data_IF_289884828914
#
_entry.id   IF_289884828914
#
_cell.length_a   1.000
_cell.length_b   1.000
_cell.length_c   1.000
_cell.angle_alpha   90.00
_cell.angle_beta   90.00
_cell.angle_gamma   90.00
#
_symmetry.space_group_name_H-M   'P 1'
#
loop_
_entity.id
_entity.type
_entity.pdbx_description
1 polymer ?
#
# COMPACT_ATOMS: atom_id res chain seq x y z
N UNK A 1 -33.08 62.60 49.56
CA UNK A 1 -33.49 61.26 49.32
C UNK A 1 -33.59 60.72 48.48
N UNK A 2 -32.18 60.25 47.58
CA UNK A 2 -32.09 59.86 45.93
C UNK A 2 -31.53 58.28 45.91
N UNK A 3 -32.75 57.28 45.24
CA UNK A 3 -32.56 56.25 45.36
C UNK A 3 -31.91 55.65 44.16
N UNK A 4 -30.42 55.27 44.21
CA UNK A 4 -29.69 54.45 42.72
C UNK A 4 -30.10 53.29 43.03
N UNK A 5 -30.80 52.93 41.80
CA UNK A 5 -31.04 51.32 41.28
C UNK A 5 -29.96 51.31 40.60
N UNK A 6 -28.68 50.19 41.48
CA UNK A 6 -27.73 49.62 40.11
C UNK A 6 -28.80 48.71 39.52
N UNK A 7 -28.13 48.58 37.87
CA UNK A 7 -28.83 47.14 37.65
C UNK A 7 -27.77 46.29 37.51
N UNK A 8 -28.02 45.10 38.01
CA UNK A 8 -27.69 44.05 37.89
C UNK A 8 -27.15 42.96 36.44
N UNK A 9 -27.02 43.76 35.30
CA UNK A 9 -27.36 42.62 33.60
C UNK A 9 -26.05 43.02 33.16
N UNK A 10 -24.96 43.10 33.53
CA UNK A 10 -23.74 42.78 33.34
C UNK A 10 -22.73 41.75 32.86
N UNK A 11 -22.59 40.85 33.52
CA UNK A 11 -21.83 39.75 33.45
C UNK A 11 -22.77 38.55 32.51
N UNK A 12 -23.48 38.58 31.92
CA UNK A 12 -23.62 37.46 31.22
C UNK A 12 -23.44 37.85 29.42
N UNK A 13 -23.60 39.12 29.14
CA UNK A 13 -23.00 39.56 27.76
C UNK A 13 -20.67 39.34 27.74
N UNK A 14 -20.54 39.33 28.88
CA UNK A 14 -18.99 38.87 28.28
C UNK A 14 -19.10 37.68 28.32
N UNK A 15 -19.49 36.78 28.96
CA UNK A 15 -19.22 35.27 28.82
C UNK A 15 -19.61 34.91 27.52
N UNK A 16 -20.38 34.99 26.44
CA UNK A 16 -21.20 34.80 25.26
C UNK A 16 -20.04 35.61 24.41
N UNK A 17 -19.32 36.88 24.22
CA UNK A 17 -18.49 37.54 23.38
C UNK A 17 -17.27 36.49 22.99
N UNK A 18 -16.65 35.88 24.44
CA UNK A 18 -15.58 35.41 24.68
C UNK A 18 -15.74 33.64 23.67
N UNK A 19 -16.90 33.21 23.43
CA UNK A 19 -17.23 32.01 22.98
C UNK A 19 -17.11 32.13 21.57
N UNK A 20 -17.55 33.22 21.17
CA UNK A 20 -17.92 33.90 19.49
C UNK A 20 -16.67 34.09 19.23
N UNK A 21 -15.63 34.37 19.99
CA UNK A 21 -13.94 34.80 19.19
C UNK A 21 -13.23 33.49 18.82
N UNK A 22 -13.58 32.44 20.33
CA UNK A 22 -12.97 30.96 19.86
C UNK A 22 -13.47 30.59 18.39
N UNK A 23 -14.91 30.27 18.55
CA UNK A 23 -15.30 29.56 17.05
C UNK A 23 -14.45 30.33 16.01
N UNK A 24 -14.69 31.89 15.62
CA UNK A 24 -13.92 32.65 14.86
C UNK A 24 -12.47 32.10 14.59
N UNK A 25 -11.39 32.17 15.38
CA UNK A 25 -10.55 31.54 15.42
C UNK A 25 -9.88 30.01 14.90
N UNK A 26 -11.14 29.12 14.96
CA UNK A 26 -10.84 28.26 14.50
C UNK A 26 -11.21 27.71 12.88
N UNK A 27 -11.68 28.89 11.92
CA UNK A 27 -12.64 29.08 10.95
C UNK A 27 -11.27 29.80 9.91
N UNK A 28 -9.86 29.92 10.40
CA UNK A 28 -8.92 30.25 9.70
C UNK A 28 -7.89 29.21 8.99
N UNK A 29 -8.16 28.09 9.15
CA UNK A 29 -7.22 27.43 8.53
C UNK A 29 -7.13 26.97 7.14
N UNK A 30 -6.44 28.03 7.01
CA UNK A 30 -6.41 27.94 5.11
C UNK A 30 -5.91 26.66 4.82
N UNK A 31 -6.45 25.77 3.86
CA UNK A 31 -6.41 24.61 3.47
C UNK A 31 -4.97 24.93 2.50
N UNK A 32 -3.56 23.96 3.08
CA UNK A 32 -2.21 24.29 2.43
C UNK A 32 -2.59 24.53 1.31
N UNK A 33 -2.21 25.69 -0.09
CA UNK A 33 -1.91 25.58 -1.27
C UNK A 33 -1.44 24.24 -1.67
N UNK A 34 -2.12 23.43 -2.69
CA UNK A 34 -1.81 22.70 -2.95
C UNK A 34 -0.21 22.86 -3.86
N UNK A 35 0.74 22.17 -2.87
CA UNK A 35 2.03 22.14 -3.63
C UNK A 35 1.88 21.67 -4.83
N UNK A 36 2.68 22.04 -5.72
CA UNK A 36 2.69 22.05 -7.04
C UNK A 36 3.49 20.04 -6.83
N UNK A 37 2.57 19.49 -7.62
CA UNK A 37 3.18 17.93 -7.47
C UNK A 37 4.94 17.62 -7.92
N UNK A 38 5.41 17.47 -6.85
CA UNK A 38 6.99 17.27 -7.32
C UNK A 38 7.50 16.35 -7.69
N UNK A 39 8.49 15.53 -8.70
CA UNK A 39 8.82 14.74 -8.84
C UNK A 39 10.05 14.41 -8.24
N UNK A 40 9.41 14.50 -6.74
CA UNK A 40 10.25 14.37 -5.93
C UNK A 40 9.76 12.85 -4.92
N UNK A 41 10.40 11.66 -4.52
CA UNK A 41 9.61 10.21 -3.74
C UNK A 41 10.22 10.40 -2.10
N UNK A 42 9.86 10.56 -1.08
CA UNK A 42 10.76 10.85 0.14
C UNK A 42 11.41 8.89 0.44
N UNK A 43 12.41 9.72 0.80
CA UNK A 43 13.94 8.34 1.05
C UNK A 43 13.35 7.66 2.35
N UNK A 44 12.73 7.88 3.08
CA UNK A 44 11.80 7.58 4.03
C UNK A 44 10.49 7.88 4.21
N UNK A 45 9.69 6.94 4.63
CA UNK A 45 7.76 7.20 5.08
C UNK A 45 8.43 6.51 6.81
N UNK A 46 7.21 6.99 7.86
CA UNK A 46 7.12 7.43 9.37
C UNK A 46 5.56 6.23 9.10
N UNK A 47 5.53 5.33 10.66
CA UNK A 47 4.05 5.01 11.09
C UNK A 47 3.21 6.44 11.14
N UNK A 48 2.25 5.84 10.66
CA UNK A 48 0.90 7.34 11.16
C UNK A 48 0.43 7.02 12.91
N UNK A 49 -0.35 8.35 13.19
CA UNK A 49 -0.85 8.30 14.19
C UNK A 49 -2.09 7.65 14.22
N UNK A 50 -2.47 6.64 15.46
CA UNK A 50 -3.31 5.77 15.07
C UNK A 50 -4.82 6.27 14.46
N UNK A 51 -5.09 7.67 14.90
CA UNK A 51 -6.36 8.69 14.93
C UNK A 51 -6.36 9.22 13.53
N UNK A 52 -5.25 8.91 12.30
CA UNK A 52 -4.75 9.12 11.13
C UNK A 52 -6.08 9.32 10.20
N UNK A 53 -6.92 10.37 9.24
CA UNK A 53 -7.42 10.34 8.55
C UNK A 53 -7.63 9.06 7.04
N UNK A 54 -8.68 8.54 6.93
CA UNK A 54 -8.42 7.87 6.14
C UNK A 54 -8.75 8.52 4.94
N UNK A 55 -8.10 8.07 3.28
CA UNK A 55 -8.57 8.52 2.27
C UNK A 55 -9.77 8.94 2.00
N UNK A 56 -10.89 8.11 2.19
CA UNK A 56 -12.12 8.43 2.00
C UNK A 56 -12.64 10.00 3.11
N UNK A 57 -11.88 10.11 4.30
CA UNK A 57 -12.13 11.10 5.23
C UNK A 57 -11.30 12.50 4.71
N UNK A 58 -10.38 12.80 4.52
CA UNK A 58 -9.50 12.99 3.67
C UNK A 58 -8.55 13.00 2.35
N UNK A 59 -8.89 13.05 1.13
CA UNK A 59 -7.83 12.71 0.43
C UNK A 59 -6.54 13.29 0.43
N UNK A 60 -5.69 12.82 0.11
CA UNK A 60 -4.45 13.00 -0.04
C UNK A 60 -3.40 13.83 -1.31
N UNK A 61 -4.32 13.37 -2.41
CA UNK A 61 -4.06 13.33 -3.28
C UNK A 61 -3.07 12.38 -4.16
N UNK A 62 -2.46 12.78 -5.59
CA UNK A 62 -1.75 11.28 -5.78
C UNK A 62 -0.96 10.92 -5.30
N UNK A 63 -0.65 9.51 -4.51
CA UNK A 63 0.50 9.03 -3.96
C UNK A 63 1.80 9.11 -4.29
N UNK A 64 2.79 9.16 -3.62
CA UNK A 64 3.98 8.73 -3.82
C UNK A 64 4.49 7.48 -3.43
N UNK A 65 3.70 7.37 -2.28
CA UNK A 65 4.27 5.89 -1.44
C UNK A 65 3.13 4.87 -0.86
N UNK A 66 2.64 4.17 -1.14
CA UNK A 66 1.88 3.32 -0.28
C UNK A 66 2.79 2.21 0.36
N UNK A 67 2.30 1.69 1.71
CA UNK A 67 3.29 0.89 2.37
C UNK A 67 2.05 0.12 3.04
N UNK A 68 2.68 -1.28 3.36
CA UNK A 68 1.96 -1.90 3.97
C UNK A 68 2.19 -2.65 5.54
N UNK A 69 1.39 -2.56 6.64
CA UNK A 69 1.91 -2.92 7.82
C UNK A 69 0.60 -4.00 8.38
N UNK A 70 1.30 -4.91 9.15
CA UNK A 70 0.62 -5.87 9.64
C UNK A 70 1.12 -5.51 11.32
N UNK A 71 1.21 -4.57 11.50
CA UNK A 71 1.95 -4.12 12.73
C UNK A 71 0.36 -3.71 14.13
N UNK A 72 0.05 -4.79 15.16
CA UNK A 72 -0.40 -4.90 15.60
C UNK A 72 -1.34 -3.39 16.03
N UNK A 73 -0.15 -2.47 16.34
CA UNK A 73 -1.03 -1.83 16.73
C UNK A 73 -2.14 -0.72 16.20
N UNK A 74 -2.49 -1.37 14.90
CA UNK A 74 -3.48 -1.18 14.29
C UNK A 74 -4.58 -1.88 14.25
N UNK A 75 -4.30 -3.28 15.17
CA UNK A 75 -5.24 -4.50 15.06
C UNK A 75 -5.95 -4.98 13.83
N UNK A 76 -5.56 -4.80 12.13
CA UNK A 76 -5.84 -4.70 11.47
C UNK A 76 -4.84 -4.79 10.51
N UNK A 77 -5.11 -5.77 9.65
CA UNK A 77 -3.57 -5.25 8.11
C UNK A 77 -4.05 -3.37 7.67
N UNK A 78 -3.27 -2.56 7.72
CA UNK A 78 -3.68 -1.23 7.32
C UNK A 78 -2.40 -0.84 5.77
N UNK A 79 -2.94 -0.20 5.05
CA UNK A 79 -2.41 0.43 3.81
C UNK A 79 -2.09 2.05 4.86
N UNK A 80 -1.27 2.21 4.31
CA UNK A 80 -0.63 3.68 4.43
C UNK A 80 0.44 4.45 3.18
N UNK A 81 -1.08 5.38 2.47
CA UNK A 81 -0.31 6.11 1.45
C UNK A 81 0.09 7.54 2.21
N UNK A 82 1.48 7.83 1.59
CA UNK A 82 1.77 9.20 1.80
C UNK A 82 1.68 9.67 0.52
N UNK A 83 0.95 10.75 0.04
CA UNK A 83 0.37 11.70 -0.79
C UNK A 83 1.99 12.66 -1.41
N UNK A 84 2.00 12.90 -2.13
CA UNK A 84 3.02 14.08 -2.85
C UNK A 84 3.58 15.33 -2.20
N UNK A 85 2.33 15.92 -1.57
CA UNK A 85 2.20 16.82 -0.40
C UNK A 85 2.72 16.46 0.87
N UNK A 86 3.57 14.94 1.26
CA UNK A 86 3.71 14.35 2.24
C UNK A 86 2.65 14.11 2.90
N UNK A 87 1.01 14.07 3.16
CA UNK A 87 0.23 13.80 3.71
C UNK A 87 0.28 12.27 3.78
N UNK A 88 -0.25 11.72 5.02
CA UNK A 88 -0.23 10.69 5.63
C UNK A 88 -2.11 10.24 5.53
N UNK A 89 -1.87 8.85 4.95
CA UNK A 89 -3.85 8.85 4.83
C UNK A 89 -3.61 7.25 5.32
N UNK A 90 -4.66 6.53 5.94
CA UNK A 90 -4.88 5.15 6.12
C UNK A 90 -5.76 4.70 4.84
N UNK A 91 -5.49 3.38 4.72
CA UNK A 91 -6.32 2.27 3.86
C UNK A 91 -7.00 1.59 4.73
N UNK A 92 -7.79 1.51 5.22
CA UNK A 92 -8.19 0.55 5.93
C UNK A 92 -8.85 -0.68 4.88
N UNK A 93 -7.80 -1.41 5.31
CA UNK A 93 -7.99 -3.32 4.51
C UNK A 93 -9.06 -4.02 5.80
N UNK A 94 -9.67 -4.69 5.20
CA UNK A 94 -10.55 -5.81 5.81
C UNK A 94 -9.80 -7.04 6.62
N UNK A 95 -9.98 -8.29 7.08
CA UNK A 95 -9.30 -9.45 7.58
C UNK A 95 -9.06 -10.11 6.54
N UNK A 96 -8.08 -10.77 6.31
CA UNK A 96 -7.91 -11.33 4.70
C UNK A 96 -7.92 -10.67 3.76
N UNK A 97 -8.02 -9.39 3.31
CA UNK A 97 -8.00 -8.58 2.49
C UNK A 97 -6.55 -8.41 1.62
N UNK A 98 -6.03 -9.05 0.46
CA UNK A 98 -4.87 -8.77 -0.10
C UNK A 98 -5.05 -7.24 -0.50
N UNK A 99 -3.31 -6.75 -0.29
CA UNK A 99 -2.84 -5.77 -0.64
C UNK A 99 -3.38 -5.59 -2.22
N UNK A 100 -4.29 -4.14 -2.28
CA UNK A 100 -4.55 -3.32 -3.32
C UNK A 100 -3.31 -2.83 -4.37
N UNK A 101 -3.61 -2.58 -5.79
CA UNK A 101 -2.56 -1.90 -6.44
C UNK A 101 -2.55 -0.65 -6.46
N UNK A 102 -1.58 0.06 -6.27
CA UNK A 102 -1.13 1.71 -7.09
C UNK A 102 -1.14 1.64 -8.59
N UNK A 103 -2.49 2.59 -8.77
CA UNK A 103 -2.19 2.66 -10.72
C UNK A 103 -0.38 3.29 -10.73
N UNK A 104 -0.42 3.19 -12.42
CA UNK A 104 1.28 3.79 -12.36
C UNK A 104 1.32 5.19 -12.39
N UNK A 105 0.41 6.05 -12.39
CA UNK A 105 0.22 7.56 -11.98
C UNK A 105 0.14 7.55 -10.35
N UNK A 106 0.10 6.84 -9.86
CA UNK A 106 -0.57 6.92 -8.43
C UNK A 106 -2.03 7.34 -8.07
N UNK A 107 -2.64 8.06 -8.76
CA UNK A 107 -4.38 8.44 -8.94
C UNK A 107 -5.03 7.73 -8.17
N UNK A 108 -5.23 6.31 -8.83
CA UNK A 108 -5.97 5.09 -8.27
C UNK A 108 -5.45 4.19 -6.88
N UNK A 109 -6.19 3.70 -6.57
CA UNK A 109 -5.90 2.16 -5.71
C UNK A 109 -7.12 1.17 -6.04
N UNK A 110 -6.46 0.33 -6.54
CA UNK A 110 -7.53 -0.91 -6.39
C UNK A 110 -7.69 -1.62 -5.44
N UNK A 111 -8.78 -2.41 -4.76
CA UNK A 111 -9.07 -3.15 -3.97
C UNK A 111 -9.42 -4.55 -4.67
N UNK A 112 -8.46 -5.20 -5.56
CA UNK A 112 -9.28 -5.78 -6.70
C UNK A 112 -10.84 -7.34 -6.00
N UNK A 113 -10.09 -7.29 -5.11
CA UNK A 113 -10.75 -8.82 -4.04
C UNK A 113 -12.35 -7.89 -3.35
N UNK A 114 -12.28 -6.71 -3.64
CA UNK A 114 -13.44 -6.10 -3.31
C UNK A 114 -14.24 -5.57 -4.43
N UNK A 115 -13.81 -5.37 -5.40
CA UNK A 115 -14.03 -4.88 -6.87
C UNK A 115 -14.20 -2.97 -6.68
N UNK A 116 -13.61 -2.84 -5.89
CA UNK A 116 -13.46 -1.54 -5.95
C UNK A 116 -12.67 -0.60 -6.01
N UNK A 117 -12.65 0.45 -7.07
CA UNK A 117 -11.86 1.41 -7.14
C UNK A 117 -11.81 2.59 -6.16
N UNK A 118 -10.21 3.32 -5.91
CA UNK A 118 -10.50 4.52 -5.10
C UNK A 118 -9.59 5.60 -5.86
N UNK A 119 -10.30 6.77 -6.03
CA UNK A 119 -9.68 8.37 -6.72
C UNK A 119 -8.88 8.71 -5.62
N UNK A 120 -7.48 8.44 -5.22
CA UNK A 120 -6.70 9.19 -4.15
C UNK A 120 -6.95 11.01 -4.31
N UNK A 121 -7.35 11.20 -5.31
CA UNK A 121 -7.69 12.76 -5.29
C UNK A 121 -8.63 13.39 -4.69
N UNK A 122 -9.80 12.56 -4.79
CA UNK A 122 -10.82 13.03 -4.49
C UNK A 122 -11.74 12.27 -2.80
N UNK A 123 -10.77 11.37 -3.11
CA UNK A 123 -10.94 10.04 -1.79
C UNK A 123 -12.63 9.02 -1.87
N UNK A 124 -13.52 9.31 -3.60
CA UNK A 124 -14.12 8.92 -3.68
C UNK A 124 -13.73 6.97 -4.22
N UNK A 125 -14.50 6.21 -3.21
CA UNK A 125 -14.94 4.96 -3.51
C UNK A 125 -15.78 4.18 -4.53
N UNK A 126 -15.47 3.81 -5.86
CA UNK A 126 -16.17 3.36 -6.64
C UNK A 126 -16.45 1.65 -6.77
N UNK A 127 -17.33 0.75 -7.27
CA UNK A 127 -17.69 -0.72 -6.98
C UNK A 127 -17.66 -0.53 -8.52
N UNK A 128 -16.46 -1.04 -9.14
CA UNK A 128 -16.58 -1.29 -10.64
C UNK A 128 -16.53 -2.60 -11.45
N UNK A 129 -16.02 -3.69 -10.64
CA UNK A 129 -15.99 -5.07 -10.87
C UNK A 129 -16.53 -6.21 -10.53
N UNK A 130 -16.76 -6.99 -10.48
CA UNK A 130 -17.01 -8.40 -9.58
C UNK A 130 -16.01 -8.77 -8.70
N UNK A 131 -16.48 -8.47 -7.13
CA UNK A 131 -15.75 -9.00 -6.17
C UNK A 131 -14.75 -10.66 -6.82
N UNK A 132 -13.86 -10.63 -5.61
CA UNK A 132 -13.05 -11.93 -5.91
C UNK A 132 -11.95 -12.24 -6.59
N UNK A 133 -11.70 -11.56 -7.29
CA UNK A 133 -10.15 -10.78 -8.32
C UNK A 133 -9.15 -10.22 -7.21
N UNK A 134 -8.05 -11.20 -7.18
CA UNK A 134 -7.01 -11.18 -6.85
C UNK A 134 -5.94 -10.44 -7.53
N UNK A 135 -5.52 -8.92 -7.25
CA UNK A 135 -5.02 -8.53 -8.66
C UNK A 135 -3.31 -8.55 -8.53
N UNK A 136 -2.43 -8.46 -9.51
CA UNK A 136 -1.28 -9.40 -9.79
C UNK A 136 -0.54 -7.61 -10.58
N UNK A 137 -0.75 -7.38 -11.40
CA UNK A 137 -0.27 -6.15 -12.16
C UNK A 137 -1.12 -5.37 -12.86
N UNK A 138 -0.82 -3.94 -12.74
CA UNK A 138 -1.61 -2.84 -13.78
C UNK A 138 -0.74 -3.30 -15.29
N UNK A 139 -1.50 -3.10 -16.26
CA UNK A 139 -0.90 -2.35 -17.60
C UNK A 139 -0.15 -1.35 -17.37
N UNK A 140 0.66 -1.40 -18.36
CA UNK A 140 1.35 -0.10 -18.54
C UNK A 140 0.88 0.76 -18.79
N UNK A 141 0.00 0.99 -19.68
CA UNK A 141 -1.08 2.20 -19.44
C UNK A 141 -2.25 2.65 -18.34
N UNK A 142 -2.11 1.84 -17.46
CA UNK A 142 -3.14 2.09 -16.17
C UNK A 142 -4.06 1.41 -16.20
N UNK A 143 -4.77 1.36 -17.35
CA UNK A 143 -6.17 1.26 -18.08
C UNK A 143 -6.57 -0.05 -17.70
N UNK A 144 -5.98 -1.10 -17.55
CA UNK A 144 -6.14 -2.67 -16.89
C UNK A 144 -5.58 -3.23 -16.02
N UNK A 145 -6.46 -4.27 -15.40
CA UNK A 145 -5.15 -5.00 -14.05
C UNK A 145 -5.52 -6.49 -14.68
N UNK A 146 -4.43 -6.86 -14.33
CA UNK A 146 -3.70 -8.19 -14.44
C UNK A 146 -4.72 -9.06 -12.93
N UNK A 147 -5.24 -10.22 -12.90
CA UNK A 147 -5.81 -10.69 -12.02
C UNK A 147 -5.71 -12.28 -11.95
N UNK A 148 -6.04 -12.93 -10.74
CA UNK A 148 -6.84 -14.31 -10.70
C UNK A 148 -8.09 -14.42 -10.41
N UNK A 149 -8.85 -14.86 -10.68
CA UNK A 149 -10.71 -14.79 -10.48
C UNK A 149 -11.15 -16.29 -9.80
N UNK A 150 -11.00 -16.71 -8.24
CA UNK A 150 -11.35 -17.37 -7.57
C UNK A 150 -12.65 -17.93 -7.85
N UNK A 151 -12.82 -19.19 -8.25
CA UNK A 151 -14.04 -19.49 -8.70
C UNK A 151 -14.66 -19.98 -7.36
N UNK A 152 -15.93 -18.77 -7.54
CA UNK A 152 -16.85 -18.57 -6.18
C UNK A 152 -17.85 -19.70 -5.28
N UNK A 153 -17.44 -21.20 -5.91
CA UNK A 153 -18.07 -22.12 -5.54
C UNK A 153 -16.91 -22.83 -4.53
N UNK A 154 -15.78 -22.49 -4.76
CA UNK A 154 -14.54 -23.15 -3.85
C UNK A 154 -14.69 -23.54 -2.34
N UNK A 155 -14.98 -24.56 -1.87
CA UNK A 155 -14.84 -25.02 -0.56
C UNK A 155 -13.39 -24.33 0.17
N UNK A 156 -13.50 -23.45 1.14
CA UNK A 156 -12.51 -22.81 1.57
C UNK A 156 -11.73 -23.81 2.68
N UNK A 157 -10.36 -24.67 1.75
CA UNK A 157 -10.12 -25.72 2.85
C UNK A 157 -8.86 -25.28 3.24
N UNK A 158 -8.00 -25.71 4.42
CA UNK A 158 -6.94 -25.17 5.53
C UNK A 158 -6.39 -26.52 5.29
N UNK A 159 -4.99 -25.82 4.81
CA UNK A 159 -4.02 -27.32 5.19
C UNK A 159 -3.45 -26.89 6.79
N UNK A 160 -2.82 -27.86 7.03
CA UNK A 160 -1.98 -28.32 8.51
C UNK A 160 -1.80 -26.78 9.14
N UNK A 161 -0.72 -26.05 8.42
CA UNK A 161 -0.56 -24.84 9.02
C UNK A 161 -1.65 -23.60 8.59
N UNK A 162 -2.56 -23.79 8.82
CA UNK A 162 -4.13 -22.98 8.89
C UNK A 162 -4.21 -21.88 7.50
N UNK A 163 -3.30 -22.24 6.37
CA UNK A 163 -3.20 -21.75 5.08
C UNK A 163 -4.68 -22.00 4.74
N UNK A 164 -5.38 -21.12 4.15
CA UNK A 164 -6.14 -21.48 3.22
C UNK A 164 -5.66 -22.00 1.60
N UNK A 165 -6.32 -23.60 1.41
CA UNK A 165 -5.77 -23.91 0.48
C UNK A 165 -6.83 -23.78 -0.81
N UNK A 166 -6.90 -23.59 -2.07
CA UNK A 166 -7.97 -23.44 -3.48
C UNK A 166 -8.57 -24.54 -3.66
N UNK A 167 -9.39 -25.10 -4.24
CA UNK A 167 -10.11 -26.54 -4.09
C UNK A 167 -9.47 -26.60 -5.19
N UNK A 168 -8.38 -28.04 -5.27
CA UNK A 168 -7.77 -28.24 -6.72
C UNK A 168 -8.81 -28.56 -7.56
N UNK A 169 -10.02 -29.08 -7.14
CA UNK A 169 -10.53 -29.40 -8.79
C UNK A 169 -11.16 -28.10 -9.24
N UNK A 170 -11.13 -26.81 -8.66
CA UNK A 170 -11.50 -25.61 -8.94
C UNK A 170 -10.48 -24.61 -9.36
N UNK A 171 -9.40 -24.73 -10.26
CA UNK A 171 -8.34 -23.83 -10.10
C UNK A 171 -9.31 -22.32 -10.42
N UNK A 172 -7.89 -21.07 -10.19
CA UNK A 172 -8.35 -19.69 -10.53
C UNK A 172 -8.36 -19.55 -12.17
N UNK A 173 -8.88 -18.81 -12.35
CA UNK A 173 -9.01 -18.10 -13.91
C UNK A 173 -7.95 -17.23 -13.86
N UNK A 174 -7.17 -17.15 -15.54
CA UNK A 174 -6.50 -15.90 -15.53
C UNK A 174 -7.11 -14.27 -16.09
N UNK A 175 -7.60 -13.57 -15.54
CA UNK A 175 -8.33 -12.71 -16.14
C UNK A 175 -7.73 -11.42 -16.77
N UNK A 176 -7.64 -10.42 -17.43
CA UNK A 176 -7.87 -9.37 -17.58
C UNK A 176 -9.38 -8.13 -16.70
N UNK A 177 -9.13 -7.45 -15.80
CA UNK A 177 -10.32 -6.56 -15.56
C UNK A 177 -10.21 -5.05 -16.07
N UNK A 178 -10.98 -4.09 -16.80
CA UNK A 178 -10.55 -2.69 -16.75
C UNK A 178 -11.52 -2.52 -15.19
N UNK A 179 -10.88 -1.92 -14.42
CA UNK A 179 -11.25 -1.09 -13.28
C UNK A 179 -12.18 -0.04 -13.03
N UNK A 180 -12.32 0.31 -14.16
CA UNK A 180 -13.01 2.23 -15.00
C UNK A 180 -14.50 1.36 -14.82
N UNK A 181 -14.54 0.73 -15.77
CA UNK A 181 -16.05 -0.20 -16.59
C UNK A 181 -16.18 -1.34 -16.01
N UNK A 182 -15.45 -1.78 -15.52
CA UNK A 182 -15.60 -3.81 -14.61
C UNK A 182 -16.48 -4.42 -15.99
N UNK A 183 -15.09 -4.19 -17.61
CA UNK A 183 -15.35 -5.60 -18.09
C UNK A 183 -13.98 -6.14 -17.86
N UNK A 184 -14.90 -7.67 -18.18
CA UNK A 184 -13.45 -8.41 -17.64
C UNK A 184 -13.19 -9.43 -18.77
N UNK A 185 -12.00 -10.05 -19.01
CA UNK A 185 -11.87 -10.63 -19.93
C UNK A 185 -10.90 -12.27 -19.18
N UNK A 186 -11.41 -13.13 -19.65
CA UNK A 186 -10.98 -14.56 -19.46
C UNK A 186 -9.77 -15.03 -20.33
N UNK A 187 -8.57 -14.89 -19.94
CA UNK A 187 -7.53 -15.22 -20.70
C UNK A 187 -6.98 -16.48 -21.04
N UNK A 188 -6.87 -17.28 -19.34
CA UNK A 188 -7.00 -18.68 -18.98
C UNK A 188 -8.05 -19.38 -18.15
N UNK A 189 -8.53 -20.30 -18.31
CA UNK A 189 -9.64 -20.80 -17.49
C UNK A 189 -9.47 -21.72 -16.84
N UNK A 190 -9.26 -21.99 -15.80
CA UNK A 190 -8.72 -23.04 -14.79
C UNK A 190 -7.92 -23.42 -15.02
N UNK A 191 -6.37 -22.49 -14.98
CA UNK A 191 -5.17 -22.99 -14.88
C UNK A 191 -4.44 -22.79 -14.19
N UNK A 192 -4.63 -21.99 -12.53
CA UNK A 192 -3.50 -22.01 -11.67
C UNK A 192 -4.54 -22.29 -10.51
N UNK A 193 -3.32 -22.96 -9.64
CA UNK A 193 -3.95 -23.95 -8.09
C UNK A 193 -3.88 -22.87 -7.15
N UNK A 194 -2.81 -22.10 -7.06
CA UNK A 194 -2.77 -21.21 -5.68
C UNK A 194 -1.76 -19.86 -6.00
N UNK A 195 -1.48 -18.65 -5.06
CA UNK A 195 -0.31 -18.14 -5.68
C UNK A 195 0.47 -17.78 -6.55
N UNK A 196 -0.46 -16.98 -7.87
CA UNK A 196 0.21 -16.43 -8.79
C UNK A 196 1.04 -15.17 -8.96
N UNK A 197 1.88 -15.19 -9.49
CA UNK A 197 2.66 -13.66 -9.54
C UNK A 197 2.60 -13.50 -11.60
N UNK A 198 2.36 -12.30 -11.41
CA UNK A 198 2.42 -11.88 -13.11
C UNK A 198 2.67 -10.36 -13.46
N UNK A 199 3.53 -10.23 -15.02
CA UNK A 199 3.57 -8.86 -15.12
C UNK A 199 3.34 -8.84 -16.94
N UNK A 200 3.22 -7.84 -17.01
CA UNK A 200 2.88 -7.25 -18.28
C UNK A 200 4.04 -6.75 -19.09
N UNK A 201 4.36 -6.70 -20.54
CA UNK A 201 5.21 -6.39 -21.31
C UNK A 201 5.46 -4.73 -20.92
N UNK A 202 6.44 -4.37 -21.29
CA UNK A 202 6.54 -2.59 -21.54
C UNK A 202 5.52 -1.47 -22.46
N UNK A 203 5.46 -2.58 -23.52
CA UNK A 203 4.31 -2.42 -24.73
C UNK A 203 2.92 -3.12 -24.45
N UNK A 204 2.28 -3.72 -22.91
CA UNK A 204 1.75 -3.82 -22.91
C UNK A 204 0.97 -5.22 -23.78
N UNK A 205 1.74 -5.44 -24.62
CA UNK A 205 1.09 -6.31 -25.74
C UNK A 205 1.46 -7.99 -25.29
N UNK A 206 2.22 -8.38 -24.29
CA UNK A 206 2.44 -9.77 -23.76
C UNK A 206 2.36 -9.41 -21.78
N UNK A 207 1.98 -10.62 -21.62
CA UNK A 207 1.77 -11.21 -20.06
C UNK A 207 2.63 -12.08 -19.88
N UNK A 208 3.72 -11.70 -18.37
CA UNK A 208 4.35 -13.11 -18.06
C UNK A 208 3.74 -13.87 -16.94
N UNK A 209 3.22 -15.06 -16.88
CA UNK A 209 2.40 -15.54 -14.89
C UNK A 209 3.28 -17.02 -15.07
N UNK A 210 3.84 -16.92 -13.58
CA UNK A 210 4.19 -18.12 -12.93
C UNK A 210 2.99 -18.14 -11.60
N UNK A 211 2.90 -19.55 -11.90
CA UNK A 211 1.97 -20.35 -10.63
C UNK A 211 2.04 -22.01 -10.65
N UNK A 212 1.31 -22.47 -9.55
CA UNK A 212 1.37 -24.01 -9.29
C UNK A 212 0.29 -24.67 -10.32
N UNK A 213 0.26 -25.03 -11.15
CA UNK A 213 -0.87 -26.16 -12.30
C UNK A 213 -1.39 -27.28 -11.31
N UNK A 214 -0.32 -27.41 -10.16
CA UNK A 214 -0.61 -28.58 -9.19
C UNK A 214 -0.96 -28.08 -7.90
N UNK A 215 -2.26 -28.51 -6.73
CA UNK A 215 -1.12 -27.98 -5.81
C UNK A 215 -0.58 -28.44 -4.50
N UNK A 216 -0.79 -29.92 -5.27
CA UNK A 216 0.16 -30.97 -4.33
C UNK A 216 1.85 -30.69 -4.72
N UNK A 217 2.44 -29.70 -5.93
CA UNK A 217 3.36 -29.45 -6.42
C UNK A 217 3.51 -28.23 -6.43
N UNK A 218 4.44 -27.59 -5.30
CA UNK A 218 5.58 -26.40 -5.91
C UNK A 218 5.89 -25.86 -6.62
N UNK A 219 6.05 -26.56 -7.91
CA UNK A 219 6.48 -26.47 -8.94
C UNK A 219 5.76 -25.53 -9.55
N UNK A 220 6.17 -24.12 -9.78
CA UNK A 220 6.13 -22.68 -10.69
C UNK A 220 5.59 -23.60 -12.25
N UNK A 221 4.79 -23.03 -13.31
CA UNK A 221 4.77 -22.73 -14.39
C UNK A 221 4.61 -21.18 -14.84
N UNK A 222 5.99 -21.04 -15.48
CA UNK A 222 5.86 -20.12 -16.37
C UNK A 222 5.35 -19.93 -17.66
N UNK A 223 4.38 -19.23 -17.96
CA UNK A 223 3.78 -19.13 -19.05
C UNK A 223 3.77 -17.40 -19.80
N UNK A 224 4.40 -17.68 -20.50
CA UNK A 224 3.98 -16.02 -21.53
C UNK A 224 2.75 -16.08 -22.66
N UNK A 225 1.96 -15.25 -22.37
CA UNK A 225 0.91 -15.43 -23.11
C UNK A 225 0.91 -14.46 -24.13
N UNK A 226 -0.38 -13.95 -25.51
CA UNK A 226 -0.20 -12.99 -25.77
C UNK A 226 -1.58 -12.21 -24.87
N UNK A 227 -1.22 -10.63 -24.54
CA UNK A 227 -2.51 -10.13 -23.79
C UNK A 227 -3.72 -10.14 -24.35
N UNK A 228 -3.92 -10.13 -25.74
CA UNK A 228 -5.05 -9.66 -26.39
C UNK A 228 -5.96 -10.83 -26.78
N UNK A 229 -4.77 -12.02 -27.28
CA UNK A 229 -5.89 -13.09 -27.73
C UNK A 229 -5.88 -14.38 -26.72
N UNK A 230 -5.29 -14.58 -25.58
CA UNK A 230 -4.57 -15.51 -24.45
C UNK A 230 -3.77 -16.20 -25.11
N UNK A 231 -3.43 -16.70 -26.17
CA UNK A 231 -2.61 -17.08 -26.90
C UNK A 231 -1.38 -17.27 -26.61
N UNK A 232 -1.01 -18.65 -25.97
CA UNK A 232 0.68 -19.30 -25.40
C UNK A 232 1.30 -19.18 -25.75
N UNK A 233 2.64 -18.61 -25.77
CA UNK A 233 3.88 -18.26 -26.62
C UNK A 233 5.02 -19.23 -26.72
N UNK A 234 4.98 -19.35 -25.49
CA UNK A 234 6.13 -20.49 -24.49
C UNK A 234 5.75 -20.35 -23.21
N UNK A 235 5.82 -21.99 -22.99
CA UNK A 235 5.79 -22.15 -21.21
C UNK A 235 7.12 -22.87 -21.30
N UNK A 236 7.42 -22.97 -19.72
CA UNK A 236 8.08 -23.48 -19.02
C UNK A 236 8.26 -23.51 -17.41
N UNK A 237 8.53 -25.06 -16.81
CA UNK A 237 8.65 -24.84 -15.55
C UNK A 237 9.68 -24.86 -14.90
N UNK A 238 9.66 -24.15 -13.97
CA UNK A 238 10.67 -23.87 -12.72
C UNK A 238 10.81 -24.46 -11.77
N UNK A 239 12.11 -24.70 -11.48
CA UNK A 239 12.43 -25.56 -10.18
C UNK A 239 12.01 -24.82 -8.50
N UNK A 240 11.94 -25.24 -7.48
CA UNK A 240 11.46 -24.95 -5.79
C UNK A 240 12.30 -23.57 -5.75
N UNK A 241 13.57 -23.38 -6.53
CA UNK A 241 14.30 -22.15 -5.95
C UNK A 241 14.21 -20.78 -7.19
N UNK A 242 13.46 -20.74 -7.96
CA UNK A 242 12.89 -19.61 -8.74
C UNK A 242 11.38 -19.19 -8.52
N UNK A 243 11.63 -17.95 -8.81
CA UNK A 243 10.05 -17.14 -8.58
C UNK A 243 9.83 -16.32 -9.99
N UNK A 244 8.91 -15.91 -10.30
CA UNK A 244 9.15 -14.74 -11.12
C UNK A 244 9.07 -13.61 -10.45
N UNK A 245 10.26 -12.93 -11.05
CA UNK A 245 10.61 -11.50 -9.43
C UNK A 245 9.49 -10.68 -9.30
N UNK A 246 8.08 -10.81 -9.93
CA UNK A 246 7.03 -9.72 -9.71
C UNK A 246 6.23 -8.94 -10.67
N UNK A 247 5.86 -7.97 -10.38
CA UNK A 247 5.09 -7.01 -11.61
C UNK A 247 5.91 -6.59 -11.80
N UNK A 248 7.26 -6.15 -11.35
CA UNK A 248 8.33 -5.43 -12.24
C UNK A 248 9.62 -6.72 -13.25
N UNK A 249 8.72 -7.83 -13.22
CA UNK A 249 9.78 -8.55 -14.39
C UNK A 249 10.25 -8.35 -15.50
N UNK A 250 9.55 -7.55 -16.03
CA UNK A 250 9.94 -7.62 -17.61
C UNK A 250 11.08 -5.87 -17.62
N UNK A 251 12.43 -6.07 -18.31
CA UNK A 251 12.84 -5.08 -18.00
C UNK A 251 12.32 -4.23 -19.46
N UNK A 252 12.82 -2.86 -19.19
CA UNK A 252 12.41 -1.80 -19.76
C UNK A 252 11.99 -1.87 -21.49
N UNK A 253 13.45 -1.64 -21.88
CA UNK A 253 13.16 -2.84 -23.51
C UNK A 253 12.80 -4.06 -24.01
N UNK A 254 11.72 -4.76 -23.27
CA UNK A 254 11.17 -5.79 -23.14
C UNK A 254 12.01 -7.10 -23.22
N UNK A 255 12.82 -7.25 -23.39
CA UNK A 255 13.72 -8.27 -23.98
C UNK A 255 13.98 -9.33 -22.74
N UNK A 256 14.11 -9.21 -21.92
CA UNK A 256 14.64 -10.03 -20.76
C UNK A 256 13.43 -10.16 -19.54
N UNK A 257 12.84 -11.15 -19.03
CA UNK A 257 12.00 -11.58 -17.89
C UNK A 257 13.02 -12.05 -16.44
N UNK A 258 12.81 -11.36 -15.57
CA UNK A 258 13.90 -11.39 -13.83
C UNK A 258 12.90 -12.46 -13.65
N UNK A 259 13.57 -13.06 -13.09
CA UNK A 259 13.51 -14.28 -11.87
C UNK A 259 14.00 -13.85 -10.62
N UNK A 260 13.55 -14.11 -9.57
CA UNK A 260 14.11 -13.99 -8.03
C UNK A 260 14.76 -15.13 -8.17
N UNK A 261 16.04 -15.87 -7.80
CA UNK A 261 16.45 -17.47 -7.81
C UNK A 261 17.11 -17.21 -6.18
N UNK A 262 17.34 -18.04 -5.41
CA UNK A 262 18.07 -18.09 -4.04
C UNK A 262 18.20 -19.39 -3.88
N UNK A 263 19.54 -19.79 -3.05
CA UNK A 263 20.24 -20.83 -2.21
C UNK A 263 19.26 -20.88 -0.99
N UNK A 264 19.94 -21.97 -0.55
CA UNK A 264 19.28 -22.24 1.25
C UNK A 264 18.12 -23.23 0.73
N UNK A 265 17.28 -22.99 2.28
CA UNK A 265 15.89 -23.64 2.04
C UNK A 265 15.05 -23.46 1.31
N UNK A 266 14.29 -24.59 0.44
CA UNK A 266 12.94 -24.71 -0.64
C UNK A 266 11.74 -25.20 0.42
N UNK A 267 11.01 -24.79 -0.54
CA UNK A 267 9.71 -25.45 0.07
C UNK A 267 8.92 -24.64 1.53
N UNK A 268 8.08 -24.94 1.56
CA UNK A 268 7.01 -24.98 2.79
C UNK A 268 7.06 -25.08 4.21
N UNK A 269 7.96 -26.38 4.05
CA UNK A 269 8.69 -26.66 5.81
C UNK A 269 9.70 -25.99 6.18
N UNK A 270 10.06 -24.66 5.77
CA UNK A 270 11.23 -23.77 6.05
C UNK A 270 10.92 -22.87 7.03
N UNK A 271 11.62 -23.00 7.79
CA UNK A 271 11.43 -21.87 9.29
C UNK A 271 12.12 -20.67 8.44
N UNK A 272 11.43 -19.43 9.76
CA UNK A 272 11.57 -18.01 8.98
C UNK A 272 13.13 -17.61 8.69
N UNK A 273 13.48 -18.76 10.05
CA UNK A 273 15.02 -18.37 10.31
C UNK A 273 15.88 -18.96 8.60
N UNK A 274 15.71 -19.93 8.29
CA UNK A 274 16.23 -20.57 7.21
C UNK A 274 15.60 -19.49 5.80
N UNK A 275 14.72 -19.34 5.76
CA UNK A 275 14.06 -18.28 4.93
C UNK A 275 14.54 -16.96 4.70
N UNK A 276 15.03 -16.48 6.15
CA UNK A 276 15.93 -15.09 6.37
C UNK A 276 17.27 -15.59 5.98
N UNK A 277 17.53 -16.42 5.55
CA UNK A 277 18.90 -16.99 5.69
C UNK A 277 19.58 -17.47 4.07
N UNK A 278 18.27 -16.85 3.43
CA UNK A 278 18.43 -17.17 1.79
C UNK A 278 19.56 -16.54 1.10
N UNK A 279 20.27 -16.77 0.36
CA UNK A 279 20.98 -15.99 -0.42
C UNK A 279 19.80 -15.70 -1.59
N UNK A 280 19.77 -14.32 -1.93
CA UNK A 280 18.88 -14.05 -3.40
C UNK A 280 19.59 -13.72 -4.56
N UNK A 281 18.94 -13.66 -5.52
CA UNK A 281 20.13 -13.55 -6.93
C UNK A 281 18.70 -12.97 -8.05
N UNK A 282 18.95 -11.95 -8.79
CA UNK A 282 18.30 -11.81 -9.97
C UNK A 282 19.18 -12.64 -11.42
N UNK A 283 17.93 -13.40 -11.80
CA UNK A 283 18.14 -13.90 -12.72
C UNK A 283 17.28 -13.75 -14.17
N UNK A 284 18.00 -13.74 -15.13
CA UNK A 284 16.75 -13.61 -16.62
C UNK A 284 16.68 -14.63 -17.33
N UNK A 285 15.86 -14.33 -18.35
CA UNK A 285 15.35 -15.07 -19.21
C UNK A 285 15.02 -14.03 -20.85
N UNK A 286 15.08 -14.91 -21.54
CA UNK A 286 15.25 -14.08 -22.81
C UNK A 286 13.56 -14.35 -23.40
N UNK A 287 13.38 -12.98 -23.41
CA UNK A 287 11.77 -12.73 -23.17
C UNK A 287 10.84 -13.26 -25.03
N UNK A 288 12.03 -13.77 -25.73
CA UNK A 288 11.15 -14.64 -26.90
C UNK A 288 10.99 -16.47 -26.99
N UNK A 289 12.27 -16.66 -26.29
CA UNK A 289 13.03 -17.79 -26.46
C UNK A 289 12.26 -18.59 -24.69
N UNK A 290 12.32 -17.70 -23.89
CA UNK A 290 12.63 -18.30 -22.45
C UNK A 290 13.57 -18.72 -21.68
N UNK A 291 14.98 -18.61 -22.82
CA UNK A 291 16.04 -19.48 -22.31
C UNK A 291 16.60 -18.55 -21.43
N UNK A 292 17.30 -19.16 -20.48
CA UNK A 292 18.44 -18.56 -19.27
C UNK A 292 19.41 -17.58 -20.29
N UNK A 293 19.71 -16.19 -19.64
CA UNK A 293 20.95 -15.54 -20.01
C UNK A 293 21.66 -15.34 -18.88
N UNK A 294 22.88 -16.15 -19.32
CA UNK A 294 23.47 -16.98 -18.33
C UNK A 294 24.61 -15.74 -17.35
N UNK A 295 24.27 -14.34 -16.75
CA UNK A 295 24.34 -13.58 -15.71
C UNK A 295 23.34 -13.45 -14.65
N UNK A 296 23.57 -13.50 -13.75
CA UNK A 296 22.93 -13.32 -12.52
C UNK A 296 23.85 -12.13 -11.75
N UNK A 297 22.56 -11.57 -10.74
CA UNK A 297 23.12 -9.99 -10.19
C UNK A 297 22.59 -10.42 -8.59
N UNK A 298 23.33 -10.64 -7.91
CA UNK A 298 23.21 -10.74 -6.38
C UNK A 298 22.19 -9.94 -5.84
N UNK A 299 21.51 -9.90 -5.22
CA UNK A 299 20.75 -9.43 -4.25
C UNK A 299 20.81 -9.26 -2.78
N UNK A 300 21.28 -8.10 -1.78
CA UNK A 300 21.19 -8.21 -0.48
C UNK A 300 20.03 -8.90 0.27
N UNK A 301 19.89 -8.18 1.79
CA UNK A 301 18.61 -9.00 2.09
C UNK A 301 17.70 -10.19 1.70
N UNK A 302 15.92 -10.37 2.19
CA UNK A 302 15.28 -11.16 1.75
C UNK A 302 14.69 -10.07 0.65
N UNK A 303 14.71 -10.79 -0.42
CA UNK A 303 14.25 -10.32 -1.56
C UNK A 303 12.43 -10.77 -1.40
N UNK A 304 11.63 -9.84 -1.85
CA UNK A 304 10.41 -10.44 -1.81
C UNK A 304 9.63 -10.06 -3.55
N UNK A 305 9.76 -8.87 -4.12
CA UNK A 305 9.51 -8.69 -5.21
C UNK A 305 10.04 -7.59 -6.07
N UNK A 306 10.89 -8.11 -7.32
CA UNK A 306 10.79 -6.18 -8.47
C UNK A 306 9.80 -5.97 -8.44
N UNK A 307 9.37 -4.68 -8.20
CA UNK A 307 8.49 -3.48 -8.10
C UNK A 307 8.50 -2.83 -9.55
N UNK A 308 9.69 -2.62 -9.86
CA UNK A 308 10.13 -2.02 -11.31
C UNK A 308 11.10 -1.83 -11.55
N UNK A 309 12.07 -0.53 -12.63
CA UNK A 309 13.00 -0.21 -12.90
C UNK A 309 12.94 0.99 -12.90
N UNK A 310 14.94 1.53 -12.51
CA UNK A 310 15.09 2.96 -12.72
C UNK A 310 16.59 2.90 -13.19
N UNK A 311 16.42 3.79 -14.59
CA UNK A 311 17.55 3.84 -15.30
C UNK A 311 18.22 2.68 -15.66
N UNK A 312 17.15 1.81 -16.15
CA UNK A 312 17.73 0.03 -16.10
C UNK A 312 18.50 -0.49 -15.20
N UNK A 313 18.31 -0.20 -13.93
CA UNK A 313 18.71 -0.66 -12.68
C UNK A 313 17.15 -1.51 -12.15
N UNK A 314 16.97 -2.54 -11.73
CA UNK A 314 15.56 -3.78 -11.06
C UNK A 314 16.24 -3.02 -9.60
N UNK A 315 14.48 -2.60 -9.34
CA UNK A 315 14.22 -2.43 -7.84
C UNK A 315 13.06 -2.95 -7.22
N UNK A 316 13.96 -3.71 -6.50
CA UNK A 316 13.45 -4.49 -5.75
C UNK A 316 13.10 -4.45 -4.15
N UNK A 317 11.24 -4.87 -3.75
CA UNK A 317 11.02 -4.61 -2.33
C UNK A 317 12.06 -6.05 -1.29
N UNK A 318 12.90 -5.42 -0.67
CA UNK A 318 13.56 -6.16 0.43
C UNK A 318 12.90 -6.03 1.72
N UNK A 319 12.88 -7.18 2.54
CA UNK A 319 13.10 -7.25 4.33
C UNK A 319 14.52 -7.24 4.44
N UNK A 320 14.01 -6.63 5.59
CA UNK A 320 15.11 -7.04 6.37
C UNK A 320 15.57 -8.23 6.92
N UNK A 321 16.89 -8.91 7.18
CA UNK A 321 17.01 -10.03 8.06
C UNK A 321 16.56 -10.28 9.29
N UNK A 322 16.03 -9.98 9.89
CA UNK A 322 15.57 -10.03 11.18
C UNK A 322 13.92 -10.75 11.24
N UNK A 323 14.40 -11.17 12.02
CA UNK A 323 13.39 -12.38 12.12
C UNK A 323 12.02 -12.19 13.01
N UNK A 324 12.13 -11.63 13.97
CA UNK A 324 11.39 -11.04 14.72
C UNK A 324 10.35 -9.97 13.82
N UNK A 325 9.44 -10.19 13.69
CA UNK A 325 8.21 -9.65 12.50
C UNK A 325 8.17 -8.42 13.20
N UNK A 326 8.13 -7.34 13.96
CA UNK A 326 7.88 -6.08 14.94
C UNK A 326 9.58 -5.59 14.67
N UNK A 327 10.20 -5.80 14.14
CA UNK A 327 11.85 -5.33 14.15
C UNK A 327 12.23 -5.46 12.48
N UNK A 328 11.43 -5.83 11.78
CA UNK A 328 11.63 -6.48 10.44
C UNK A 328 11.44 -5.13 9.82
N UNK A 329 11.82 -4.67 8.84
CA UNK A 329 11.41 -3.36 7.75
C UNK A 329 11.39 -3.41 6.09
N UNK A 330 10.80 -2.88 5.39
CA UNK A 330 11.13 -3.40 4.22
C UNK A 330 11.75 -1.87 4.01
N UNK A 331 12.18 -2.25 2.89
CA UNK A 331 12.95 -1.21 1.93
C UNK A 331 12.63 -0.92 0.41
N UNK A 332 12.89 -0.09 -0.12
CA UNK A 332 12.57 -0.47 -2.04
C UNK A 332 14.47 -0.25 -1.73
N UNK A 333 15.26 -1.34 -3.13
CA UNK A 333 16.60 -1.21 -3.17
C UNK A 333 16.58 -1.73 -4.77
N UNK A 334 17.62 -0.26 -5.52
CA UNK A 334 17.84 -0.17 -6.68
C UNK A 334 18.82 -1.44 -6.74
N UNK A 335 19.36 -2.29 -7.38
CA UNK A 335 20.46 -3.32 -7.85
C UNK A 335 20.49 -2.69 -9.20
N UNK A 336 21.94 -1.98 -9.03
CA UNK A 336 22.94 -2.21 -10.41
C UNK A 336 23.47 -3.42 -10.94
N UNK A 337 23.77 -3.57 -12.28
CA UNK A 337 24.74 -4.57 -12.71
C UNK A 337 25.94 -4.17 -12.26
N UNK A 338 26.93 -5.25 -11.38
CA UNK A 338 28.53 -4.58 -10.94
C UNK A 338 28.15 -4.70 -9.17
N UNK A 339 26.94 -5.07 -8.93
CA UNK A 339 26.44 -5.04 -6.93
C UNK A 339 26.56 -4.14 -6.18
N UNK A 340 26.32 -2.97 -6.95
CA UNK A 340 26.00 -1.43 -5.87
C UNK A 340 24.69 -1.27 -5.64
N UNK A 341 23.99 -1.54 -4.53
CA UNK A 341 22.77 -1.37 -3.95
C UNK A 341 22.62 0.01 -3.63
N UNK A 342 21.46 0.35 -3.89
CA UNK A 342 20.78 1.82 -3.50
C UNK A 342 19.82 1.77 -2.90
N UNK A 343 19.67 2.35 -1.29
CA UNK A 343 18.16 1.96 -0.65
C UNK A 343 17.49 3.35 -0.94
N UNK A 344 16.45 3.26 -1.87
CA UNK A 344 15.71 4.42 -2.29
C UNK A 344 14.32 4.77 -1.55
N UNK A 345 13.68 3.83 -0.79
CA UNK A 345 12.60 3.97 -0.09
C UNK A 345 12.93 3.31 1.47
N UNK A 346 13.08 3.87 2.49
CA UNK A 346 13.15 2.40 3.78
C UNK A 346 11.66 3.10 4.59
N UNK A 347 10.78 1.78 4.72
CA UNK A 347 9.75 1.86 5.66
C UNK A 347 9.92 1.77 7.41
N UNK A 348 8.94 1.79 8.11
CA UNK A 348 9.18 1.70 9.70
C UNK A 348 9.14 0.51 9.81
N UNK A 349 9.51 -0.07 11.34
CA UNK A 349 9.52 -1.56 11.50
C UNK A 349 8.34 -1.95 11.53
N UNK A 350 7.58 -3.16 10.90
CA UNK A 350 6.25 -3.60 10.96
C UNK A 350 5.79 -3.75 9.48
N UNK A 351 6.62 -3.03 8.56
CA UNK A 351 6.23 -3.31 7.16
C UNK A 351 6.36 -4.12 6.26
N UNK A 352 5.38 -5.04 5.61
CA UNK A 352 5.67 -6.10 4.65
C UNK A 352 5.83 -5.80 3.19
N UNK A 353 5.70 -4.50 3.35
CA UNK A 353 6.14 -4.23 1.44
C UNK A 353 5.70 -2.85 1.45
N UNK A 354 6.37 -1.95 0.09
CA UNK A 354 6.25 -0.58 -0.12
C UNK A 354 6.06 -0.31 -1.34
N UNK A 355 5.11 0.10 -1.96
CA UNK A 355 4.42 0.54 -3.76
C UNK A 355 5.13 1.94 -3.73
N UNK A 356 5.31 2.72 -4.82
CA UNK A 356 5.87 3.33 -5.22
C UNK A 356 5.24 3.27 -7.02
N UNK A 357 4.49 4.97 -7.15
CA UNK A 357 4.08 4.54 -8.98
C UNK A 357 4.81 4.59 -9.73
N UNK A 358 4.95 3.83 -10.57
CA UNK A 358 5.66 2.95 -11.66
C UNK A 358 6.58 4.70 -12.56
N UNK A 359 5.95 5.45 -12.81
CA UNK A 359 6.31 7.00 -13.48
C UNK A 359 7.00 7.55 -12.16
N UNK A 360 7.06 7.32 -10.78
CA UNK A 360 7.62 8.24 -10.09
C UNK A 360 8.83 7.41 -10.09
N UNK A 361 8.89 6.08 -9.89
CA UNK A 361 10.05 4.85 -9.65
C UNK A 361 10.75 5.41 -10.71
N UNK A 362 10.75 5.69 -11.91
CA UNK A 362 10.92 5.89 -13.07
C UNK A 362 12.13 6.73 -13.03
N UNK A 363 11.95 8.11 -12.89
CA UNK A 363 11.97 9.24 -13.32
C UNK A 363 12.54 10.36 -11.44
N UNK A 364 11.56 9.79 -10.71
CA UNK A 364 11.67 10.78 -9.42
C UNK A 364 13.34 10.94 -8.88
N UNK A 365 13.38 11.87 -8.13
CA UNK A 365 14.44 12.32 -7.23
C UNK A 365 14.20 11.49 -5.81
N UNK A 366 14.50 10.40 -5.20
CA UNK A 366 14.33 10.05 -4.13
C UNK A 366 15.20 10.87 -2.92
N UNK A 367 14.99 11.97 -2.66
CA UNK A 367 15.59 12.40 -1.63
C UNK A 367 14.66 13.17 -0.38
N UNK A 368 15.94 13.26 0.85
CA UNK A 368 14.76 13.18 1.92
C UNK A 368 14.00 12.61 3.11
N UNK A 369 13.61 12.30 3.69
CA UNK A 369 12.81 11.91 4.75
C UNK A 369 11.17 12.60 4.44
N UNK A 370 10.08 11.87 4.20
CA UNK A 370 8.51 12.61 4.16
C UNK A 370 8.40 12.87 5.58
N UNK A 371 7.92 14.28 5.08
CA UNK A 371 7.34 14.98 7.11
C UNK A 371 6.86 13.98 7.71
N UNK A 372 6.93 14.14 9.05
CA UNK A 372 6.41 12.86 10.31
C UNK A 372 5.01 13.53 10.00
N UNK A 373 4.10 12.37 10.06
CA UNK A 373 2.58 12.42 10.36
C UNK A 373 2.05 13.90 11.42
N UNK A 374 1.69 14.43 10.78
CA UNK A 374 0.95 14.97 11.96
C UNK A 374 -0.23 14.50 12.65
N UNK A 375 -0.13 14.75 14.23
CA UNK A 375 -0.69 14.99 14.81
C UNK A 375 -2.37 15.19 15.02
N UNK A 376 -2.42 16.25 13.88
CA UNK A 376 -3.70 17.29 13.50
C UNK A 376 -4.33 16.99 12.24
N UNK A 377 -3.62 15.64 11.62
CA UNK A 377 -4.63 15.28 10.28
C UNK A 377 -5.08 13.99 10.82
N UNK A 378 -6.03 14.25 11.80
CA UNK A 378 -6.84 13.86 11.93
C UNK A 378 -8.80 13.62 11.12
N UNK A 379 -9.26 12.51 11.45
CA UNK A 379 -10.76 13.14 10.46
C UNK A 379 -11.54 14.00 11.19
N UNK A 380 -12.29 15.11 10.43
CA UNK A 380 -12.93 16.26 11.13
C UNK A 380 -13.98 16.15 11.68
N UNK A 381 -14.07 15.15 12.23
CA UNK A 381 -15.29 14.52 13.32
C UNK A 381 -14.59 14.81 15.03
N UNK A 382 -13.65 14.52 14.57
CA UNK A 382 -12.46 13.84 16.05
C UNK A 382 -12.83 15.78 16.80
N UNK A 383 -11.85 16.40 15.68
CA UNK A 383 -11.84 17.81 16.24
C UNK A 383 -12.85 18.63 17.25
N UNK A 384 -14.21 18.73 16.84
CA UNK A 384 -15.66 18.52 17.88
C UNK A 384 -15.55 17.82 18.89
N UNK A 385 -15.07 16.38 19.20
CA UNK A 385 -15.14 15.76 19.85
C UNK A 385 -14.43 15.61 21.22
N UNK A 386 -13.38 16.49 20.47
CA UNK A 386 -11.71 16.78 21.76
C UNK A 386 -12.15 17.88 22.32
N UNK A 387 -12.33 18.92 21.49
CA UNK A 387 -12.94 20.24 21.18
C UNK A 387 -14.07 20.69 22.76
N UNK A 388 -14.66 20.14 22.49
CA UNK A 388 -16.19 19.81 23.47
C UNK A 388 -15.86 19.69 25.16
N UNK A 389 -15.44 18.96 25.38
CA UNK A 389 -14.61 18.47 26.42
C UNK A 389 -14.10 19.10 27.26
N UNK A 390 -13.32 19.76 25.95
CA UNK A 390 -11.70 20.94 26.78
C UNK A 390 -12.39 22.12 27.19
N UNK A 391 -13.31 22.41 26.16
CA UNK A 391 -14.01 23.89 26.56
C UNK A 391 -15.11 23.59 27.81
N UNK A 392 -15.56 22.87 27.55
CA UNK A 392 -16.76 22.32 28.80
C UNK A 392 -15.12 22.14 30.29
N UNK A 393 -14.59 21.93 30.43
CA UNK A 393 -13.18 21.67 31.21
C UNK A 393 -12.46 22.88 31.93
N UNK A 394 -12.74 23.79 30.52
CA UNK A 394 -12.01 24.93 30.74
C UNK A 394 -13.03 25.88 31.64
N UNK A 395 -14.53 26.16 31.11
CA UNK A 395 -15.50 26.55 31.78
C UNK A 395 -15.88 26.20 33.22
N UNK A 396 -15.59 25.40 33.42
CA UNK A 396 -15.74 24.69 34.47
C UNK A 396 -14.54 24.93 35.85
N UNK A 397 -13.22 25.45 35.33
CA UNK A 397 -12.28 25.42 35.81
C UNK A 397 -12.27 27.25 36.33
N UNK A 398 -12.78 27.97 35.28
CA UNK A 398 -12.49 29.47 35.10
C UNK A 398 -13.95 29.26 36.13
N UNK A 399 -14.90 29.05 36.17
CA UNK A 399 -15.99 29.20 36.87
C UNK A 399 -15.50 28.75 38.87
N UNK A 400 -14.97 27.92 38.93
CA UNK A 400 -14.54 27.23 40.08
C UNK A 400 -13.52 28.14 40.78
N UNK A 401 -13.14 28.77 39.95
CA UNK A 401 -11.54 29.83 40.39
C UNK A 401 -12.60 30.86 40.64
N UNK A 402 -13.47 31.57 39.80
CA UNK A 402 -14.21 32.87 39.69
C UNK A 402 -14.57 32.90 41.02
N UNK A 403 -15.60 31.51 42.01
CA UNK A 403 -15.60 31.15 43.12
C UNK A 403 -15.02 31.33 44.14
N UNK A 404 -13.95 31.21 43.85
CA UNK A 404 -12.85 30.91 45.31
C UNK A 404 -12.19 32.42 45.25
N UNK A 405 -12.25 33.29 44.36
CA UNK A 405 -11.69 34.40 43.99
C UNK A 405 -13.11 35.67 45.09
N UNK A 406 -14.14 35.37 44.72
CA UNK A 406 -15.76 35.76 45.00
C UNK A 406 -15.77 35.45 46.81
N UNK A 407 -15.11 34.48 47.57
CA UNK A 407 -15.71 33.92 48.58
C UNK A 407 -13.84 34.39 49.27
N UNK A 408 -12.96 34.59 49.40
CA UNK A 408 -11.66 35.83 49.30
C UNK A 408 -11.90 37.09 49.63
N UNK A 409 -12.81 37.80 48.64
CA UNK A 409 -13.13 39.10 48.72
C UNK A 409 -14.28 39.61 49.68
N UNK A 410 -14.69 38.69 50.28
CA UNK A 410 -15.79 38.92 50.89
C UNK A 410 -15.31 39.07 52.49
N UNK A 411 -15.03 39.96 53.16
CA UNK A 411 -14.24 40.38 54.48
C UNK A 411 -15.77 39.81 55.35
N UNK A 412 -15.21 39.42 55.91
CA UNK A 412 -16.48 38.99 57.64
C UNK A 412 -16.55 40.48 58.56
#
# INVERSE_FOLDING_TARGET
MTNLRISRRAPLCAALSIVATAALAFGSFAAPAAAAASDTAPARVYDPWLWQATIGQRPAGPASVVFFTSNTRYFESTGVLVGRDGAYRLIPLEVGEDHGLLSPDGRHYVRPHRGVLVDLTTGAEERTHRPGIRGLAWSPDGRTLLGTRDNDDAVITYGPDNQQLNDPAKPDDLVVVDPYDGSERVLAAGTFASHVTGAWSPDGSLIVVAGPTDPAVERQRLTLTDAVRGGVRWQRDLDDRHLLAGRGAWSPDGTRIALLAFDGCAGLACSIEEVAARSWRLEFLDAATGQPLGASVPVGGWATELVGWRNGEAVLNQLSRETAFQERHASLVAVAAGHREQVLVTGPPGVSGIDVPAHLLADAVFADAAPRPSPWAAPLWLYPVVALPALLLAALLAHALHRRRKRRASPG
#
